data_IF_392533751743
#
_entry.id   IF_392533751743
#
_cell.length_a   1.000
_cell.length_b   1.000
_cell.length_c   1.000
_cell.angle_alpha   90.00
_cell.angle_beta   90.00
_cell.angle_gamma   90.00
#
_symmetry.space_group_name_H-M   'P 1'
#
loop_
_entity.id
_entity.type
_entity.pdbx_description
1 polymer ?
#
# COMPACT_ATOMS: atom_id res chain seq x y z
N UNK A 1 5.42 13.12 -13.15
CA UNK A 1 4.13 11.78 -13.39
C UNK A 1 3.98 10.77 -12.39
N UNK A 2 2.88 10.66 -11.62
CA UNK A 2 3.22 9.17 -10.59
C UNK A 2 2.17 7.82 -11.58
N UNK A 3 2.72 6.96 -10.58
CA UNK A 3 1.81 6.11 -11.34
C UNK A 3 1.52 5.05 -9.79
N UNK A 4 0.50 4.51 -9.71
CA UNK A 4 -0.38 3.84 -8.49
C UNK A 4 -0.49 2.34 -8.72
N UNK A 5 -0.47 1.64 -8.41
CA UNK A 5 -0.14 -0.08 -8.20
C UNK A 5 -0.58 -0.81 -6.97
N UNK A 6 -1.80 -2.04 -7.25
CA UNK A 6 -2.21 -2.55 -5.99
C UNK A 6 -1.38 -4.26 -6.38
N UNK A 7 -0.81 -4.78 -5.98
CA UNK A 7 -0.47 -6.29 -6.17
C UNK A 7 0.02 -7.16 -4.82
N UNK A 8 0.10 -8.78 -5.04
CA UNK A 8 0.47 -9.55 -4.04
C UNK A 8 2.09 -9.10 -3.41
N UNK A 9 1.99 -9.25 -2.39
CA UNK A 9 3.14 -8.67 -1.57
C UNK A 9 4.80 -8.94 -2.40
N UNK A 10 4.59 -10.65 -2.47
CA UNK A 10 6.02 -10.92 -3.24
C UNK A 10 5.71 -10.54 -4.72
N UNK A 11 4.91 -10.06 -5.38
CA UNK A 11 5.19 -9.66 -6.82
C UNK A 11 5.78 -8.09 -6.92
N UNK A 12 4.73 -7.42 -6.12
CA UNK A 12 4.79 -5.89 -5.53
C UNK A 12 6.58 -5.54 -4.91
N UNK A 13 6.83 -6.36 -4.36
CA UNK A 13 8.52 -6.25 -3.98
C UNK A 13 9.24 -6.12 -5.21
N UNK A 14 8.91 -7.10 -6.08
CA UNK A 14 10.10 -7.14 -7.18
C UNK A 14 9.81 -6.35 -8.08
N UNK A 15 8.58 -5.66 -8.32
CA UNK A 15 8.38 -4.91 -8.99
C UNK A 15 9.02 -3.47 -8.42
N UNK A 16 8.75 -3.64 -7.41
CA UNK A 16 9.77 -2.27 -7.18
C UNK A 16 11.03 -1.98 -7.48
N UNK A 17 11.85 -3.17 -6.70
CA UNK A 17 13.10 -3.45 -7.85
C UNK A 17 13.18 -3.15 -8.46
N UNK A 18 12.35 -3.67 -9.49
CA UNK A 18 12.60 -3.38 -11.03
C UNK A 18 12.86 -1.67 -11.67
N UNK A 19 11.40 -1.04 -10.82
CA UNK A 19 10.69 -0.05 -11.03
C UNK A 19 12.21 0.84 -10.71
N UNK A 20 12.75 0.53 -9.40
CA UNK A 20 14.17 1.48 -9.12
C UNK A 20 15.53 1.23 -10.50
N UNK A 21 15.85 0.36 -10.48
CA UNK A 21 16.66 0.05 -11.74
C UNK A 21 16.22 0.87 -12.77
N UNK A 22 14.81 1.06 -12.98
CA UNK A 22 14.30 1.83 -14.30
C UNK A 22 14.52 3.29 -14.22
N UNK A 23 14.73 3.96 -13.24
CA UNK A 23 14.98 5.21 -12.91
C UNK A 23 13.61 5.72 -12.12
N UNK A 24 12.64 5.08 -11.61
CA UNK A 24 11.50 5.36 -10.81
C UNK A 24 12.04 5.22 -9.25
N UNK A 25 11.00 5.85 -8.05
CA UNK A 25 11.28 6.45 -7.08
C UNK A 25 9.86 6.07 -6.60
N UNK A 26 10.06 5.41 -5.20
CA UNK A 26 9.21 5.15 -4.11
C UNK A 26 8.98 6.14 -3.72
N UNK A 27 7.44 6.94 -3.76
CA UNK A 27 6.73 8.17 -3.28
C UNK A 27 6.04 7.64 -2.27
N UNK A 28 5.47 6.38 -1.74
CA UNK A 28 4.38 5.82 -1.21
C UNK A 28 4.60 4.71 -0.61
N UNK A 29 4.26 3.89 0.28
CA UNK A 29 3.66 2.52 0.47
C UNK A 29 2.86 2.06 1.71
N UNK A 30 2.17 1.40 0.84
CA UNK A 30 1.04 0.87 1.99
C UNK A 30 0.77 -0.79 2.12
N UNK A 31 1.07 -0.96 3.35
CA UNK A 31 0.69 -2.67 3.49
C UNK A 31 0.10 -3.03 4.14
N UNK A 32 -1.00 -4.03 3.07
CA UNK A 32 -2.17 -4.56 3.53
C UNK A 32 -2.27 -5.58 4.41
N UNK A 33 -2.85 -5.96 5.56
CA UNK A 33 -2.67 -7.11 6.43
C UNK A 33 -4.04 -7.61 6.72
N UNK A 34 -3.88 -8.94 6.32
CA UNK A 34 -5.70 -9.13 6.99
C UNK A 34 -5.96 -9.19 8.27
N UNK A 35 -5.08 -9.41 9.36
CA UNK A 35 -5.12 -9.32 10.64
C UNK A 35 -3.70 -8.73 11.16
N UNK A 36 -3.75 -8.44 12.39
CA UNK A 36 -2.36 -8.00 13.04
C UNK A 36 -1.47 -8.86 13.18
N UNK A 37 -1.87 -10.50 13.65
CA UNK A 37 -1.00 -11.42 13.35
C UNK A 37 -0.18 -11.96 11.77
N UNK A 38 -0.55 -11.38 11.12
CA UNK A 38 -0.61 -11.73 9.84
C UNK A 38 0.21 -11.34 9.18
N UNK A 39 1.33 -11.65 8.45
CA UNK A 39 2.54 -10.50 7.18
C UNK A 39 0.95 -10.12 6.15
N UNK A 40 1.93 -8.75 5.61
CA UNK A 40 1.28 -7.86 4.72
C UNK A 40 1.05 -9.02 3.31
N UNK A 41 -0.18 -9.36 3.18
CA UNK A 41 -0.78 -9.97 1.71
C UNK A 41 -0.49 -9.48 0.40
N UNK A 42 -0.90 -7.88 0.36
CA UNK A 42 -0.79 -6.99 -0.27
C UNK A 42 -0.20 -5.45 -0.07
N UNK A 43 0.44 -5.55 -1.10
CA UNK A 43 1.15 -3.99 -1.27
C UNK A 43 0.39 -3.36 -2.40
N UNK A 44 0.12 -1.78 -1.76
CA UNK A 44 0.14 -0.78 -2.75
C UNK A 44 1.12 0.17 -2.41
N UNK A 45 1.56 0.67 -3.95
CA UNK A 45 2.39 2.01 -4.18
C UNK A 45 2.36 2.81 -4.87
N UNK A 46 3.37 3.73 -4.74
CA UNK A 46 2.71 4.89 -5.88
C UNK A 46 4.71 4.95 -6.17
N UNK A 47 4.56 5.15 -7.58
CA UNK A 47 5.90 5.42 -8.01
C UNK A 47 6.49 6.90 -8.65
N UNK A 48 7.01 7.67 -8.65
CA UNK A 48 7.08 8.92 -8.89
C UNK A 48 9.08 8.94 -9.91
N UNK A 49 8.99 9.53 -11.13
CA UNK A 49 10.28 10.14 -11.59
C UNK A 49 10.84 11.37 -10.77
N UNK A 50 10.44 11.73 -9.59
CA UNK A 50 11.23 13.00 -9.26
C UNK A 50 12.09 11.91 -8.15
N UNK A 51 13.25 11.73 -7.73
CA UNK A 51 13.85 11.40 -6.69
C UNK A 51 13.82 12.06 -5.47
N UNK A 52 13.23 13.25 -5.53
CA UNK A 52 12.63 14.15 -4.15
C UNK A 52 11.96 13.45 -3.31
N UNK A 53 11.02 12.25 -3.99
CA UNK A 53 9.96 12.43 -3.05
C UNK A 53 10.47 10.73 -2.40
N UNK A 54 11.59 10.04 -2.52
CA UNK A 54 12.23 9.15 -1.52
C UNK A 54 12.56 9.61 -0.38
N UNK A 55 12.72 10.97 -0.26
CA UNK A 55 13.50 11.58 0.87
C UNK A 55 11.81 11.59 1.84
N UNK A 56 11.17 11.88 1.16
CA UNK A 56 9.48 11.81 1.90
C UNK A 56 8.55 11.02 1.77
N UNK A 57 9.10 9.68 1.34
CA UNK A 57 8.64 8.36 1.49
C UNK A 57 7.67 8.03 2.70
N UNK A 58 6.72 8.07 1.94
CA UNK A 58 4.89 7.79 2.91
C UNK A 58 5.53 6.29 3.05
N UNK A 59 5.56 5.89 4.55
CA UNK A 59 5.19 4.32 4.29
C UNK A 59 3.67 3.90 5.22
N UNK A 60 2.72 3.31 5.40
CA UNK A 60 1.65 3.30 5.64
C UNK A 60 1.32 1.34 6.01
N UNK A 61 0.71 0.89 6.96
CA UNK A 61 -0.06 -0.14 6.93
C UNK A 61 -1.66 -0.05 7.39
N UNK A 62 -1.95 -0.94 6.75
CA UNK A 62 -3.64 -0.96 6.78
C UNK A 62 -3.93 -2.31 7.37
N UNK A 63 -4.25 -3.19 8.64
CA UNK A 63 -5.16 -4.27 8.76
C UNK A 63 -6.58 -4.06 8.65
N UNK A 64 -6.85 -4.89 7.79
CA UNK A 64 -8.22 -4.85 7.40
C UNK A 64 -8.99 -5.71 8.62
N UNK A 65 -9.12 -6.65 9.19
CA UNK A 65 -9.61 -6.68 10.69
C UNK A 65 -8.88 -6.67 12.28
N UNK A 66 -9.61 -6.23 13.01
CA UNK A 66 -9.13 -6.27 13.95
C UNK A 66 -10.36 -6.53 15.11
N UNK A 67 -9.87 -7.16 16.20
CA UNK A 67 -10.74 -7.10 17.55
C UNK A 67 -12.47 -7.77 17.00
N UNK A 68 -12.27 -8.68 16.18
CA UNK A 68 -13.60 -9.80 15.35
C UNK A 68 -14.71 -8.78 14.61
N UNK A 69 -14.40 -7.24 14.11
CA UNK A 69 -14.45 -6.95 13.15
C UNK A 69 -13.89 -6.13 11.89
N UNK A 70 -14.16 -5.68 11.01
CA UNK A 70 -13.28 -4.54 10.70
C UNK A 70 -13.21 -3.18 11.37
N UNK A 71 -11.65 -3.21 10.89
CA UNK A 71 -10.95 -2.39 11.41
C UNK A 71 -11.37 -0.37 11.00
N UNK A 72 -11.47 0.45 11.91
CA UNK A 72 -11.73 1.50 12.11
C UNK A 72 -11.22 2.07 10.80
N UNK A 73 -9.92 2.03 10.31
CA UNK A 73 -9.29 2.34 9.78
C UNK A 73 -9.69 1.80 7.74
N UNK A 74 -9.75 0.41 7.99
CA UNK A 74 -10.82 -0.08 6.97
C UNK A 74 -12.09 0.91 6.68
N UNK A 75 -12.84 0.78 7.48
CA UNK A 75 -13.81 1.24 7.67
C UNK A 75 -14.10 2.89 6.91
N UNK A 76 -13.03 3.69 7.44
CA UNK A 76 -13.06 4.73 7.24
C UNK A 76 -12.65 4.81 5.45
N UNK A 77 -11.68 3.91 5.22
CA UNK A 77 -11.41 4.03 3.82
C UNK A 77 -12.50 3.49 2.72
N UNK A 78 -13.69 2.56 2.92
CA UNK A 78 -13.90 1.62 2.03
C UNK A 78 -15.59 2.35 2.16
N UNK A 79 -15.86 3.28 3.47
CA UNK A 79 -17.39 3.53 3.37
C UNK A 79 -18.21 4.52 2.31
N UNK A 80 -17.48 4.92 1.68
CA UNK A 80 -17.74 5.49 0.26
C UNK A 80 -18.15 4.66 -0.93
N UNK A 81 -17.62 3.34 -0.38
CA UNK A 81 -17.45 2.54 -1.81
C UNK A 81 -18.59 1.55 -1.31
N UNK A 82 -19.02 1.03 -0.09
CA UNK A 82 -19.63 0.13 0.19
C UNK A 82 -21.13 0.81 1.02
N UNK A 83 -22.56 0.85 -0.07
CA UNK A 83 -23.27 1.26 0.71
C UNK A 83 -23.87 1.08 1.66
N UNK A 84 -23.57 -0.06 2.37
CA UNK A 84 -23.98 -0.65 3.45
C UNK A 84 -23.44 -1.51 4.21
N UNK A 85 -22.11 -0.70 4.85
CA UNK A 85 -21.03 -1.48 6.48
C UNK A 85 -21.87 -0.54 7.58
#
# INVERSE_FOLDING_TARGET
MRRQFYTANTEGEGFIKLAKQCGWYLAKRLDVKTTDKKPASRILFELSKDPACEQDLQCESLTIHHQGGYSEAFIALTKDFYLKM
#
